data_IF_808475087699
#
_entry.id   IF_808475087699
#
_cell.length_a   1.000
_cell.length_b   1.000
_cell.length_c   1.000
_cell.angle_alpha   90.00
_cell.angle_beta   90.00
_cell.angle_gamma   90.00
#
_symmetry.space_group_name_H-M   'P 1'
#
loop_
_entity.id
_entity.type
_entity.pdbx_description
1 polymer ?
#
# COMPACT_ATOMS: atom_id res chain seq x y z
N UNK A 1 14.26 -0.99 31.36
CA UNK A 1 12.84 -1.22 30.39
C UNK A 1 12.43 -0.88 29.93
N UNK A 2 12.33 -1.18 29.48
CA UNK A 2 11.82 -1.33 28.87
C UNK A 2 11.49 -1.36 28.41
N UNK A 3 10.96 -1.67 27.78
CA UNK A 3 10.39 -1.82 27.39
C UNK A 3 10.00 -1.81 26.42
N UNK A 4 10.00 -2.42 26.67
CA UNK A 4 9.67 -1.86 25.73
C UNK A 4 9.21 -1.86 24.67
N UNK A 5 9.37 -0.92 24.26
CA UNK A 5 8.33 -0.80 23.55
C UNK A 5 8.40 -1.83 22.68
N UNK A 6 6.87 -2.36 22.33
CA UNK A 6 6.59 -3.81 21.80
C UNK A 6 6.00 -3.40 20.22
N UNK A 7 5.70 -1.94 19.97
CA UNK A 7 5.25 -1.01 18.94
C UNK A 7 6.32 -1.10 17.93
N UNK A 8 5.86 -2.19 16.30
CA UNK A 8 6.88 -1.73 15.71
C UNK A 8 6.83 -0.54 15.16
N UNK A 9 7.97 -0.06 14.43
CA UNK A 9 8.27 1.38 14.20
C UNK A 9 8.50 0.94 12.49
N UNK A 10 7.90 2.24 11.52
CA UNK A 10 8.49 2.00 10.37
C UNK A 10 9.41 2.81 10.33
N UNK A 11 10.19 1.73 9.57
CA UNK A 11 11.75 1.86 8.98
C UNK A 11 11.59 2.58 7.63
N UNK A 12 11.26 2.14 6.64
CA UNK A 12 10.81 3.18 5.16
C UNK A 12 9.18 2.95 4.86
N UNK A 13 8.65 3.88 4.08
CA UNK A 13 7.55 3.84 3.32
C UNK A 13 7.72 4.02 1.70
N UNK A 14 7.03 3.45 0.96
CA UNK A 14 6.74 3.41 -0.27
C UNK A 14 5.43 4.18 -0.35
N UNK A 15 5.08 5.22 -1.12
CA UNK A 15 3.67 5.84 -1.42
C UNK A 15 3.56 5.33 -2.71
N UNK A 16 2.45 4.78 -3.53
CA UNK A 16 2.22 4.64 -4.86
C UNK A 16 0.90 5.33 -5.25
N UNK A 17 0.64 6.61 -5.63
CA UNK A 17 -0.29 7.05 -5.81
C UNK A 17 -0.59 7.30 -7.32
N UNK A 18 -1.96 7.47 -7.17
CA UNK A 18 -2.25 7.70 -8.92
C UNK A 18 -2.19 9.35 -9.22
N UNK A 19 -1.72 9.74 -8.96
CA UNK A 19 -1.38 11.62 -9.58
C UNK A 19 -0.08 11.51 -10.52
N UNK A 20 0.33 10.23 -10.80
CA UNK A 20 1.35 10.01 -11.74
C UNK A 20 0.71 8.57 -12.86
N UNK A 21 -0.45 8.27 -12.66
CA UNK A 21 -1.00 7.58 -13.69
C UNK A 21 -1.06 6.11 -12.69
N UNK A 22 -0.70 5.88 -11.73
CA UNK A 22 -0.06 4.62 -11.22
C UNK A 22 -1.62 3.26 -11.20
N UNK A 23 -2.47 3.79 -10.62
CA UNK A 23 -3.86 2.94 -10.69
C UNK A 23 -5.22 3.93 -11.47
N UNK A 24 -6.07 3.34 -12.10
CA UNK A 24 -6.64 3.92 -12.89
C UNK A 24 -7.80 3.86 -12.12
N UNK A 25 -8.68 4.56 -12.30
CA UNK A 25 -9.87 4.72 -11.23
C UNK A 25 -10.67 3.52 -11.33
N UNK A 26 -11.62 2.93 -10.38
CA UNK A 26 -11.97 1.83 -9.39
C UNK A 26 -11.36 0.12 -10.30
N UNK A 27 -9.96 0.48 -10.44
CA UNK A 27 -9.38 -0.37 -11.06
C UNK A 27 -9.00 -1.17 -9.62
N UNK A 28 -8.42 -2.60 -9.72
CA UNK A 28 -7.46 -2.93 -8.45
C UNK A 28 -6.24 -3.44 -9.30
N UNK A 29 -5.73 -3.80 -10.53
CA UNK A 29 -4.42 -4.03 -11.68
C UNK A 29 -3.41 -3.62 -10.91
N UNK A 30 -2.61 -3.96 -11.34
CA UNK A 30 -0.85 -3.72 -11.21
C UNK A 30 -0.34 -2.87 -12.46
N UNK A 31 -0.20 -1.53 -12.77
CA UNK A 31 -0.31 -1.30 -13.52
C UNK A 31 1.43 -1.19 -13.26
N UNK A 32 2.39 -1.45 -14.50
CA UNK A 32 4.06 -1.55 -14.91
C UNK A 32 4.75 -0.79 -13.74
N UNK A 33 4.36 0.42 -14.32
CA UNK A 33 5.59 1.18 -12.99
C UNK A 33 5.04 1.08 -11.67
N UNK A 34 3.86 0.70 -11.40
CA UNK A 34 3.97 0.04 -10.06
C UNK A 34 4.90 -1.15 -9.12
N UNK A 35 4.54 -2.02 -10.73
CA UNK A 35 5.67 -3.29 -10.36
C UNK A 35 6.95 -2.67 -10.86
N UNK A 36 7.57 -1.98 -10.77
CA UNK A 36 8.47 -1.94 -11.10
C UNK A 36 9.18 -1.23 -9.80
N UNK A 37 8.51 -0.05 -9.21
CA UNK A 37 8.96 0.10 -7.26
C UNK A 37 8.46 -0.96 -6.36
N UNK A 38 7.45 -2.04 -7.15
CA UNK A 38 7.61 -2.99 -5.72
C UNK A 38 9.15 -3.96 -5.88
N UNK A 39 9.31 -4.05 -7.19
CA UNK A 39 10.86 -4.79 -7.28
C UNK A 39 11.75 -3.82 -6.84
N UNK A 40 12.11 -2.59 -6.97
CA UNK A 40 13.21 -2.18 -5.73
C UNK A 40 12.78 -2.22 -4.10
N UNK A 41 11.42 -2.03 -3.90
CA UNK A 41 11.19 -2.28 -2.11
C UNK A 41 11.93 -3.97 -1.65
N UNK A 42 11.17 -4.90 -3.29
CA UNK A 42 11.43 -6.07 -2.69
C UNK A 42 13.32 -6.35 -2.76
N UNK A 43 13.72 -5.53 -3.72
CA UNK A 43 15.16 -5.54 -3.25
C UNK A 43 15.35 -5.33 -1.93
N UNK A 44 15.01 -4.10 -1.61
CA UNK A 44 15.80 -3.94 -0.57
C UNK A 44 15.67 -4.79 0.85
N UNK A 45 14.17 -5.16 0.74
CA UNK A 45 13.87 -6.13 2.02
C UNK A 45 14.84 -7.54 1.63
N UNK A 46 15.43 -7.51 0.38
CA UNK A 46 15.91 -9.44 0.58
C UNK A 46 17.32 -8.95 0.78
N UNK A 47 17.89 -7.69 0.70
CA UNK A 47 19.08 -7.05 1.17
C UNK A 47 19.15 -6.98 2.56
N UNK A 48 17.95 -7.21 3.52
CA UNK A 48 18.09 -7.05 5.00
C UNK A 48 17.92 -8.47 5.75
N UNK A 49 18.60 -9.00 6.44
CA UNK A 49 18.33 -10.33 6.78
C UNK A 49 17.47 -10.44 7.80
N UNK A 50 16.97 -8.84 8.58
CA UNK A 50 16.16 -8.81 9.98
C UNK A 50 15.15 -9.25 10.03
N UNK A 51 14.46 -9.18 8.72
CA UNK A 51 13.03 -10.06 8.85
C UNK A 51 11.94 -9.24 9.43
N UNK A 52 11.96 -8.34 8.24
CA UNK A 52 10.96 -6.92 8.39
C UNK A 52 9.58 -7.31 8.46
N UNK A 53 8.29 -6.81 8.99
CA UNK A 53 6.85 -6.65 8.46
C UNK A 53 6.66 -5.86 7.83
N UNK A 54 5.59 -6.21 6.94
CA UNK A 54 5.14 -5.57 5.97
C UNK A 54 4.04 -4.96 6.17
N UNK A 55 3.21 -3.76 6.13
CA UNK A 55 1.88 -3.72 6.54
C UNK A 55 1.73 -2.82 4.84
N UNK A 56 0.51 -3.16 4.38
CA UNK A 56 0.21 -2.19 3.15
C UNK A 56 -1.20 -1.85 2.90
N UNK A 57 -1.69 -0.57 2.92
CA UNK A 57 -2.85 0.12 3.24
C UNK A 57 -3.13 0.73 2.26
N UNK A 58 -4.46 0.37 2.03
CA UNK A 58 -5.13 0.71 0.42
C UNK A 58 -6.15 1.82 0.64
N UNK A 59 -5.83 3.07 -0.14
CA UNK A 59 -7.07 4.48 -0.16
C UNK A 59 -7.36 4.61 -1.34
N UNK A 60 -8.69 5.00 -0.95
CA UNK A 60 -9.05 5.79 -2.61
C UNK A 60 -9.62 7.14 -1.91
N UNK A 61 -10.00 7.53 -3.17
CA UNK A 61 -11.03 8.97 -3.46
C UNK A 61 -12.14 8.75 -2.61
N UNK A 62 -13.17 9.56 -2.99
CA UNK A 62 -14.77 9.43 -2.51
C UNK A 62 -15.63 9.55 -3.39
N UNK A 63 -15.06 8.81 -4.33
CA UNK A 63 -16.53 8.47 -5.86
C UNK A 63 -16.91 7.16 -4.98
N UNK A 64 -18.20 7.13 -5.09
CA UNK A 64 -18.05 5.90 -4.67
C UNK A 64 -19.05 5.81 -3.39
N UNK A 65 -19.44 4.68 -2.98
CA UNK A 65 -20.36 4.48 -1.62
C UNK A 65 -18.93 4.12 -0.68
N UNK A 66 -18.95 4.25 0.68
CA UNK A 66 -18.11 3.74 1.61
C UNK A 66 -17.69 2.40 1.15
N UNK A 67 -18.54 1.65 1.10
CA UNK A 67 -18.19 0.49 1.15
C UNK A 67 -17.92 -0.72 -0.07
N UNK A 68 -17.59 0.09 -1.26
CA UNK A 68 -17.28 -0.32 -2.32
C UNK A 68 -15.76 0.29 -2.33
N UNK A 69 -15.54 1.31 -1.39
CA UNK A 69 -14.69 1.91 -1.52
C UNK A 69 -13.23 1.38 -0.60
N UNK A 70 -14.04 0.61 0.37
CA UNK A 70 -13.43 -0.27 1.31
C UNK A 70 -13.07 -1.52 0.38
N UNK A 71 -13.75 -2.28 -0.45
CA UNK A 71 -13.73 -3.50 -0.76
C UNK A 71 -12.12 -2.68 -1.69
N UNK A 72 -12.84 -1.72 -2.69
CA UNK A 72 -11.33 -1.52 -4.03
C UNK A 72 -10.15 -0.96 -3.23
N UNK A 73 -9.94 -0.45 -1.81
CA UNK A 73 -8.72 -0.37 -1.17
C UNK A 73 -8.59 -1.48 -0.49
N UNK A 74 -9.06 -2.45 -0.50
CA UNK A 74 -8.66 -4.06 0.04
C UNK A 74 -8.36 -4.53 -1.34
N UNK A 75 -8.83 -4.50 -2.87
CA UNK A 75 -8.18 -5.15 -3.64
C UNK A 75 -7.24 -4.59 -3.74
N UNK A 76 -6.84 -3.19 -4.08
CA UNK A 76 -5.56 -3.05 -4.46
C UNK A 76 -4.32 -3.53 -3.40
N UNK A 77 -5.00 -3.10 -2.02
CA UNK A 77 -3.37 -3.79 -1.23
C UNK A 77 -3.54 -4.95 -1.34
N UNK A 78 -4.20 -6.20 -1.57
CA UNK A 78 -4.48 -7.66 -1.79
C UNK A 78 -3.56 -7.66 -3.16
N UNK A 79 -3.63 -6.84 -3.93
CA UNK A 79 -2.86 -7.10 -5.49
C UNK A 79 -1.52 -6.90 -5.32
N UNK A 80 -1.28 -6.30 -4.29
CA UNK A 80 0.07 -6.14 -3.82
C UNK A 80 1.01 -7.25 -3.28
N UNK A 81 0.23 -7.41 -1.89
CA UNK A 81 0.72 -8.39 -0.99
C UNK A 81 0.56 -9.83 -2.22
N UNK A 82 -0.46 -9.76 -2.76
CA UNK A 82 0.12 -11.56 -3.98
C UNK A 82 1.52 -10.83 -4.60
N UNK A 83 1.24 -9.94 -5.24
CA UNK A 83 2.72 -9.51 -6.32
C UNK A 83 3.81 -10.22 -5.36
N UNK A 84 4.31 -9.36 -4.51
CA UNK A 84 5.41 -9.74 -3.11
C UNK A 84 5.46 -11.20 -3.03
N UNK A 85 4.47 -11.77 -2.73
CA UNK A 85 4.37 -13.11 -2.31
C UNK A 85 4.63 -13.75 -3.96
N UNK A 86 4.24 -13.64 -4.75
CA UNK A 86 4.37 -14.91 -6.13
C UNK A 86 5.61 -14.59 -6.64
N UNK A 87 5.81 -13.29 -6.86
CA UNK A 87 6.83 -12.89 -7.45
C UNK A 87 8.22 -12.85 -6.83
N UNK A 88 8.27 -12.72 -5.16
CA UNK A 88 9.95 -12.38 -4.26
C UNK A 88 9.51 -13.65 -3.43
N UNK A 89 8.82 -14.27 -3.15
CA UNK A 89 8.29 -15.44 -2.15
C UNK A 89 8.56 -15.08 -1.06
N UNK A 90 8.19 -13.84 -0.50
CA UNK A 90 7.64 -12.35 0.43
C UNK A 90 6.92 -13.78 1.40
N UNK A 91 7.16 -14.21 2.72
CA UNK A 91 5.93 -15.05 3.64
C UNK A 91 4.89 -14.35 3.98
N UNK A 92 3.58 -14.81 3.67
CA UNK A 92 2.76 -14.54 3.79
C UNK A 92 2.41 -13.72 5.03
N UNK A 93 2.35 -14.43 6.17
CA UNK A 93 2.29 -13.95 7.63
C UNK A 93 3.24 -12.91 7.87
N UNK A 94 4.50 -12.22 7.01
CA UNK A 94 4.97 -10.92 7.51
C UNK A 94 4.30 -9.85 6.64
N UNK A 95 3.37 -9.91 5.67
CA UNK A 95 2.80 -8.97 5.02
C UNK A 95 0.97 -8.69 5.72
N UNK A 96 0.60 -7.62 6.38
CA UNK A 96 -0.77 -7.77 6.59
C UNK A 96 -0.87 -6.29 6.01
N UNK A 97 -2.35 -6.40 5.38
CA UNK A 97 -3.13 -5.83 4.54
C UNK A 97 -4.45 -4.92 5.66
N UNK A 98 -4.55 -3.83 5.15
CA UNK A 98 -5.65 -3.03 5.34
C UNK A 98 -6.17 -1.91 4.83
N UNK A 99 -7.34 -1.88 4.50
CA UNK A 99 -8.13 -0.98 4.04
C UNK A 99 -8.90 -0.03 4.44
N UNK A 100 -8.17 1.47 4.26
CA UNK A 100 -9.23 2.89 4.76
C UNK A 100 -9.93 3.24 4.35
N UNK A 101 -10.13 2.72 3.01
CA UNK A 101 -10.88 3.57 1.94
C UNK A 101 -10.78 4.63 1.49
N UNK A 102 -12.02 5.70 2.01
CA UNK A 102 -12.11 7.09 1.64
C UNK A 102 -12.00 7.66 2.59
N UNK A 103 -11.41 7.08 3.96
CA UNK A 103 -11.63 7.83 5.81
C UNK A 103 -10.29 8.24 5.90
N UNK A 104 -9.25 8.20 5.35
CA UNK A 104 -7.66 8.68 5.36
C UNK A 104 -7.75 9.68 4.48
N UNK A 105 -7.94 11.26 3.82
CA UNK A 105 -7.33 11.74 2.75
C UNK A 105 -6.27 12.36 2.72
N UNK A 106 -5.29 12.61 2.04
CA UNK A 106 -4.52 13.43 2.11
C UNK A 106 -4.45 14.54 1.39
N UNK A 107 -5.63 14.77 0.37
CA UNK A 107 -5.89 15.88 -0.50
C UNK A 107 -7.41 16.04 -0.71
N UNK A 108 -7.89 17.16 -1.00
CA UNK A 108 -9.25 17.68 -1.60
C UNK A 108 -9.71 16.27 -2.40
N UNK A 109 -10.88 16.03 -2.46
CA UNK A 109 -11.77 15.04 -2.98
C UNK A 109 -12.35 16.11 -3.86
N UNK A 110 -12.61 17.18 -4.03
CA UNK A 110 -13.30 18.29 -4.93
C UNK A 110 -12.69 18.42 -6.07
N UNK A 111 -11.17 18.52 -6.01
CA UNK A 111 -10.21 18.24 -7.21
C UNK A 111 -10.05 17.51 -7.41
N UNK A 112 -9.95 17.12 -9.21
CA UNK A 112 -9.40 16.08 -9.81
C UNK A 112 -8.15 15.91 -9.49
N UNK A 113 -7.46 16.64 -9.23
CA UNK A 113 -5.58 16.24 -8.82
C UNK A 113 -5.36 15.51 -7.24
N UNK A 114 -6.93 16.16 -6.37
CA UNK A 114 -6.88 15.57 -4.72
C UNK A 114 -7.30 14.63 -4.80
N UNK A 115 -8.40 13.55 -5.78
CA UNK A 115 -8.86 12.66 -5.87
C UNK A 115 -7.73 11.42 -6.42
N UNK A 116 -6.79 12.17 -6.81
CA UNK A 116 -5.85 11.34 -7.87
C UNK A 116 -4.63 10.97 -6.61
N UNK A 117 -4.60 11.69 -5.94
CA UNK A 117 -3.54 11.62 -4.83
C UNK A 117 -3.93 10.82 -3.79
N UNK A 118 -5.32 10.97 -3.27
CA UNK A 118 -6.30 10.09 -2.57
C UNK A 118 -6.25 8.63 -2.73
N UNK A 119 -5.77 8.51 -3.97
CA UNK A 119 -6.06 6.89 -4.72
C UNK A 119 -4.78 6.38 -4.61
N UNK A 120 -4.41 5.87 -3.49
CA UNK A 120 -3.01 5.40 -3.40
C UNK A 120 -2.61 3.68 -2.35
N UNK A 121 -1.59 3.93 -2.49
CA UNK A 121 -1.18 2.26 -1.49
C UNK A 121 -0.16 2.60 -0.79
N UNK A 122 -0.01 2.80 0.67
CA UNK A 122 1.16 2.96 1.41
C UNK A 122 1.85 1.73 1.53
N UNK A 123 3.30 1.39 1.47
CA UNK A 123 3.50 -0.05 2.02
C UNK A 123 4.61 1.09 3.04
N UNK A 124 4.20 0.59 4.44
CA UNK A 124 5.13 0.39 5.41
C UNK A 124 5.94 -0.91 5.87
N UNK A 125 7.10 -0.69 5.75
CA UNK A 125 8.15 -1.67 6.23
C UNK A 125 8.63 -1.50 7.92
N UNK A 126 8.14 -2.06 8.41
CA UNK A 126 8.64 -2.04 10.28
C UNK A 126 9.74 -3.14 10.29
N UNK A 127 10.06 -2.57 11.31
CA UNK A 127 10.89 -3.16 12.04
C UNK A 127 10.67 -3.75 13.23
#
# INVERSE_FOLDING_TARGET
>A
ASRSATTPRPVFQVVISDDQGNFELGKADLPDDVRAKLDELAKKLRADPAGNYIEIEGHTDATGSPETNDRLGLARAENVKRYLYETYQIPLHKINVISFGESKPVAPNDTREGRAQNRRVVIKVLA
#
